data_IF_240673682949
#
_entry.id   IF_240673682949
#
_cell.length_a   1.000
_cell.length_b   1.000
_cell.length_c   1.000
_cell.angle_alpha   90.00
_cell.angle_beta   90.00
_cell.angle_gamma   90.00
#
_symmetry.space_group_name_H-M   'P 1'
#
loop_
_entity.id
_entity.type
_entity.pdbx_description
1 polymer ?
#
# COMPACT_ATOMS: atom_id res chain seq x y z
N UNK A 1 12.87 -18.21 61.75
CA UNK A 1 14.24 -18.25 62.94
C UNK A 1 15.22 -18.65 60.92
N UNK A 2 15.99 -17.62 61.37
CA UNK A 2 17.40 -17.34 61.57
C UNK A 2 18.29 -18.91 61.09
N UNK A 3 19.37 -18.63 60.69
CA UNK A 3 20.05 -17.24 60.15
C UNK A 3 21.15 -17.49 58.87
N UNK A 4 21.64 -16.89 58.45
CA UNK A 4 23.15 -16.50 57.59
C UNK A 4 24.42 -17.14 58.90
N UNK A 5 25.35 -17.38 57.93
CA UNK A 5 26.19 -16.62 56.87
C UNK A 5 27.49 -17.96 56.88
N UNK A 6 28.48 -17.41 55.91
CA UNK A 6 29.70 -17.82 55.90
C UNK A 6 30.23 -18.95 54.75
N UNK A 7 31.45 -19.25 53.94
CA UNK A 7 32.02 -18.24 53.44
C UNK A 7 32.98 -19.07 52.53
N UNK A 8 33.37 -18.00 51.05
CA UNK A 8 34.52 -18.93 50.45
C UNK A 8 36.15 -18.64 51.08
N UNK A 9 36.88 -19.22 50.24
CA UNK A 9 37.33 -18.35 49.16
C UNK A 9 38.19 -19.40 47.95
N UNK A 10 38.74 -18.78 46.63
CA UNK A 10 39.91 -19.10 45.79
C UNK A 10 40.11 -20.60 45.52
N UNK A 11 40.50 -20.72 44.52
CA UNK A 11 40.71 -20.09 43.05
C UNK A 11 40.88 -21.12 42.00
N UNK A 12 41.47 -21.09 40.15
CA UNK A 12 41.70 -20.08 39.63
C UNK A 12 41.45 -20.26 38.50
N UNK A 13 40.93 -19.93 37.39
CA UNK A 13 41.55 -19.25 35.50
C UNK A 13 41.26 -21.03 34.31
N UNK A 14 41.27 -20.62 33.38
CA UNK A 14 41.21 -19.59 32.92
C UNK A 14 40.37 -19.89 31.57
N UNK A 15 40.14 -19.37 29.93
CA UNK A 15 40.19 -19.46 28.79
C UNK A 15 38.45 -19.58 28.84
N UNK A 16 37.92 -18.26 28.51
CA UNK A 16 37.06 -18.05 27.20
C UNK A 16 37.16 -17.19 26.83
N UNK A 17 37.51 -16.82 25.25
CA UNK A 17 37.99 -15.84 24.28
C UNK A 17 36.81 -14.85 24.29
N UNK A 18 37.16 -13.57 24.26
CA UNK A 18 36.78 -12.45 23.59
C UNK A 18 36.34 -12.60 22.14
N UNK A 19 34.85 -12.72 21.58
CA UNK A 19 34.55 -12.23 20.51
C UNK A 19 33.57 -10.91 20.61
N UNK A 20 34.25 -9.85 19.86
CA UNK A 20 34.07 -8.66 19.81
C UNK A 20 33.13 -8.61 18.84
N UNK A 21 32.33 -7.65 20.00
CA UNK A 21 30.99 -7.13 19.31
C UNK A 21 30.68 -6.14 18.05
N UNK A 22 30.29 -6.66 16.67
CA UNK A 22 30.03 -6.23 15.65
C UNK A 22 29.19 -4.95 15.48
N UNK A 23 29.93 -3.81 16.19
CA UNK A 23 28.70 -2.36 15.91
C UNK A 23 28.17 -2.39 15.06
N UNK A 24 26.68 -2.54 15.48
CA UNK A 24 25.50 -2.34 14.38
C UNK A 24 25.60 -0.96 13.99
N UNK A 25 26.63 -0.24 12.98
CA UNK A 25 26.20 0.84 12.37
C UNK A 25 25.17 1.31 12.25
N UNK A 26 23.95 0.68 11.86
CA UNK A 26 22.57 1.25 11.63
C UNK A 26 21.81 1.43 13.13
N UNK A 27 22.20 1.46 14.44
CA UNK A 27 21.50 2.06 15.77
C UNK A 27 21.37 3.56 15.44
N UNK A 28 22.44 4.31 15.49
CA UNK A 28 22.31 5.05 15.62
C UNK A 28 21.45 6.13 14.91
N UNK A 29 21.43 5.95 13.67
CA UNK A 29 20.15 6.58 12.81
C UNK A 29 19.00 6.32 13.12
N UNK A 30 18.84 5.02 13.63
CA UNK A 30 17.51 4.81 14.27
C UNK A 30 16.87 5.08 15.47
N UNK A 31 18.35 5.90 16.60
CA UNK A 31 18.18 6.56 17.51
C UNK A 31 17.62 7.64 17.55
N UNK A 32 18.37 8.71 16.42
CA UNK A 32 18.39 9.92 15.54
C UNK A 32 16.96 10.09 15.22
N UNK A 33 16.26 9.28 14.11
CA UNK A 33 15.02 8.65 13.79
C UNK A 33 13.88 8.81 14.58
N UNK A 34 14.09 7.98 15.76
CA UNK A 34 13.41 7.97 17.20
C UNK A 34 12.88 9.53 17.95
N UNK A 35 14.38 10.34 18.35
CA UNK A 35 14.21 11.21 18.96
C UNK A 35 13.76 12.18 17.99
N UNK A 36 13.85 12.43 16.52
CA UNK A 36 13.42 13.46 16.00
C UNK A 36 11.93 13.57 16.22
N UNK A 37 11.12 12.18 15.66
CA UNK A 37 9.79 11.56 15.87
C UNK A 37 9.43 12.21 16.98
N UNK A 38 10.38 11.65 18.21
CA UNK A 38 9.45 12.15 19.46
C UNK A 38 9.61 13.62 19.78
N UNK A 39 10.48 14.31 19.35
CA UNK A 39 10.50 15.62 18.95
C UNK A 39 9.45 16.38 18.10
N UNK A 40 8.69 15.96 16.75
CA UNK A 40 7.93 16.31 16.51
C UNK A 40 6.46 15.93 17.00
N UNK A 41 6.47 14.99 17.44
CA UNK A 41 5.39 14.38 18.69
C UNK A 41 5.11 15.33 19.62
N UNK A 42 6.28 15.73 19.99
CA UNK A 42 6.41 16.71 21.56
C UNK A 42 6.03 18.41 21.12
N UNK A 43 6.25 18.30 19.56
CA UNK A 43 6.05 19.68 19.01
C UNK A 43 4.31 19.50 18.36
N UNK A 44 3.98 18.91 18.16
CA UNK A 44 2.37 18.28 17.47
C UNK A 44 1.45 18.13 19.38
N UNK A 45 1.57 17.83 19.81
CA UNK A 45 1.33 18.07 21.69
C UNK A 45 0.74 19.40 21.82
N UNK A 46 1.90 20.15 22.27
CA UNK A 46 2.22 21.48 22.01
C UNK A 46 1.45 22.50 21.52
N UNK A 47 1.07 22.24 20.13
CA UNK A 47 0.51 23.02 19.25
C UNK A 47 -0.82 22.74 19.05
N UNK A 48 -1.22 21.67 19.78
CA UNK A 48 -2.71 21.08 19.34
C UNK A 48 -3.14 21.67 21.42
N UNK A 49 -2.43 21.88 22.10
CA UNK A 49 -2.76 22.46 23.43
C UNK A 49 -2.78 23.97 23.53
N UNK A 50 -1.81 24.53 22.64
CA UNK A 50 -2.05 26.08 21.79
C UNK A 50 -3.34 26.22 21.48
N UNK A 51 -3.70 25.68 20.32
CA UNK A 51 -4.87 25.37 19.97
C UNK A 51 -6.11 25.12 20.26
N UNK A 52 -5.95 24.26 21.66
CA UNK A 52 -6.84 23.86 22.40
C UNK A 52 -7.20 25.28 23.82
N UNK A 53 -6.07 26.15 24.15
CA UNK A 53 -5.97 27.39 25.16
C UNK A 53 -6.70 28.25 24.57
N UNK A 54 -6.15 28.38 22.69
CA UNK A 54 -6.83 29.51 22.12
C UNK A 54 -8.54 29.29 21.48
N UNK A 55 -8.53 27.95 21.13
CA UNK A 55 -10.40 27.83 21.33
C UNK A 55 -10.77 28.05 22.68
N UNK A 56 -10.40 27.77 24.20
CA UNK A 56 -11.04 27.79 25.18
C UNK A 56 -10.87 29.83 25.67
N UNK A 57 -9.81 30.62 24.93
CA UNK A 57 -9.96 31.67 25.45
C UNK A 57 -11.43 32.62 24.75
N UNK A 58 -11.60 31.78 23.06
CA UNK A 58 -12.77 32.65 22.84
C UNK A 58 -14.11 33.06 23.31
N UNK A 59 -14.17 34.07 22.78
CA UNK A 59 -16.19 34.62 24.03
C UNK A 59 -16.93 33.81 23.64
N UNK A 60 -17.14 33.33 24.36
CA UNK A 60 -18.68 32.35 24.92
C UNK A 60 -19.73 32.49 23.57
N UNK A 61 -19.82 33.54 23.05
CA UNK A 61 -20.46 33.98 21.80
C UNK A 61 -20.34 33.22 20.46
N UNK A 62 -18.60 33.60 20.32
CA UNK A 62 -17.62 32.76 19.28
C UNK A 62 -17.54 31.03 19.76
N UNK A 63 -17.37 30.77 20.81
CA UNK A 63 -17.91 29.26 20.52
C UNK A 63 -19.27 28.86 20.31
N UNK A 64 -20.34 29.63 20.97
CA UNK A 64 -21.52 28.94 20.16
C UNK A 64 -21.07 28.68 19.06
N UNK A 65 -20.86 29.67 18.10
CA UNK A 65 -20.67 29.95 16.74
C UNK A 65 -20.37 28.60 16.26
N UNK A 66 -19.06 28.28 17.00
CA UNK A 66 -18.32 26.99 16.52
C UNK A 66 -18.76 25.81 16.65
N UNK A 67 -19.81 25.72 17.73
CA UNK A 67 -20.66 24.95 18.03
C UNK A 67 -21.39 24.48 16.87
N UNK A 68 -22.17 25.42 16.66
CA UNK A 68 -22.50 25.32 15.49
C UNK A 68 -22.34 25.15 13.61
N UNK A 69 -21.29 25.35 13.86
CA UNK A 69 -20.48 25.31 12.39
C UNK A 69 -20.03 23.56 12.70
N UNK A 70 -19.54 23.06 13.72
CA UNK A 70 -19.70 21.92 14.20
C UNK A 70 -20.62 21.01 13.69
N UNK A 71 -21.88 21.45 14.40
CA UNK A 71 -23.16 20.98 13.57
C UNK A 71 -23.54 20.62 12.30
N UNK A 72 -23.50 21.81 11.38
CA UNK A 72 -23.52 22.14 9.88
C UNK A 72 -22.73 20.94 9.58
N UNK A 73 -21.25 20.94 10.09
CA UNK A 73 -20.27 20.35 9.31
C UNK A 73 -20.67 18.55 9.62
N UNK A 74 -21.05 17.93 10.76
CA UNK A 74 -21.96 16.54 11.03
C UNK A 74 -22.86 16.09 9.97
N UNK A 75 -23.83 17.26 9.91
CA UNK A 75 -25.07 16.95 9.07
C UNK A 75 -24.39 16.89 7.29
N UNK A 76 -23.62 17.45 7.58
CA UNK A 76 -22.68 17.39 5.57
C UNK A 76 -22.03 15.84 5.57
N UNK A 77 -21.14 15.86 6.43
CA UNK A 77 -20.61 14.36 6.78
C UNK A 77 -21.34 13.16 6.69
N UNK A 78 -23.00 13.27 7.13
CA UNK A 78 -23.90 12.62 7.17
C UNK A 78 -24.74 12.44 5.77
N UNK A 79 -24.64 13.17 5.30
CA UNK A 79 -25.09 13.36 3.64
C UNK A 79 -23.69 12.81 2.58
N UNK A 80 -22.72 12.28 3.07
CA UNK A 80 -21.42 12.21 2.56
C UNK A 80 -21.73 10.65 2.33
N UNK A 81 -21.48 10.49 3.74
CA UNK A 81 -21.92 8.38 3.92
C UNK A 81 -22.66 8.20 2.78
N UNK A 82 -23.72 8.65 2.50
CA UNK A 82 -24.75 8.53 1.98
C UNK A 82 -24.72 8.74 0.60
N UNK A 83 -23.54 9.21 -0.32
CA UNK A 83 -23.64 9.79 -1.14
C UNK A 83 -22.44 8.27 -1.59
N UNK A 84 -21.61 8.09 -0.37
CA UNK A 84 -21.04 6.75 -0.88
C UNK A 84 -21.34 5.63 -0.93
N UNK A 85 -22.69 5.08 0.21
CA UNK A 85 -23.27 4.14 -0.13
C UNK A 85 -24.26 4.10 -1.32
N UNK A 86 -24.50 4.88 -2.11
CA UNK A 86 -24.82 5.47 -3.62
C UNK A 86 -24.01 4.93 -4.87
N UNK A 87 -22.44 5.51 -4.51
CA UNK A 87 -21.97 5.13 -5.48
C UNK A 87 -21.17 3.43 -5.27
N UNK A 88 -20.90 2.81 -3.83
CA UNK A 88 -20.62 1.52 -3.63
C UNK A 88 -21.88 0.77 -4.38
N UNK A 89 -23.46 1.41 -4.16
CA UNK A 89 -24.25 0.56 -4.75
C UNK A 89 -23.96 0.60 -6.70
N UNK A 90 -23.85 1.83 -7.15
CA UNK A 90 -23.29 2.22 -8.27
C UNK A 90 -22.29 0.86 -8.83
N UNK A 91 -21.40 1.03 -7.90
CA UNK A 91 -19.95 0.14 -8.35
C UNK A 91 -20.56 -1.00 -8.69
N UNK A 92 -21.44 -1.97 -7.94
CA UNK A 92 -21.41 -3.14 -7.64
C UNK A 92 -22.81 -3.77 -8.71
N UNK A 93 -23.14 -2.58 -9.04
CA UNK A 93 -24.09 -2.96 -10.41
C UNK A 93 -23.36 -2.32 -11.54
N UNK A 94 -22.00 -2.20 -12.08
CA UNK A 94 -21.35 -2.06 -13.07
C UNK A 94 -20.58 -2.93 -13.17
N UNK A 95 -20.23 -3.34 -11.66
CA UNK A 95 -19.11 -4.75 -11.50
C UNK A 95 -19.90 -5.80 -12.46
N UNK A 96 -21.41 -6.12 -11.94
CA UNK A 96 -21.85 -7.34 -12.69
C UNK A 96 -22.10 -6.98 -14.60
N UNK A 97 -21.65 -5.81 -14.69
CA UNK A 97 -21.47 -5.82 -16.30
C UNK A 97 -19.95 -5.68 -16.83
N UNK A 98 -18.89 -5.84 -15.89
CA UNK A 98 -17.53 -6.21 -16.31
C UNK A 98 -17.37 -7.94 -16.05
N UNK A 99 -18.29 -8.46 -14.90
CA UNK A 99 -18.04 -9.62 -14.63
C UNK A 99 -17.85 -10.94 -15.91
N UNK A 100 -18.86 -10.31 -16.26
CA UNK A 100 -18.82 -11.69 -17.71
C UNK A 100 -17.58 -11.33 -19.32
N UNK A 101 -16.87 -9.72 -18.81
CA UNK A 101 -16.15 -9.64 -19.67
C UNK A 101 -14.53 -10.33 -18.72
N UNK A 102 -14.80 -9.99 -17.30
CA UNK A 102 -13.19 -11.11 -16.32
C UNK A 102 -13.24 -12.75 -16.84
N UNK A 103 -14.48 -12.93 -16.81
CA UNK A 103 -14.71 -14.32 -17.17
C UNK A 103 -14.30 -14.94 -18.88
N UNK A 104 -14.61 -13.64 -19.51
CA UNK A 104 -14.12 -14.14 -21.17
C UNK A 104 -12.37 -14.09 -20.82
N UNK A 105 -12.11 -13.16 -20.78
CA UNK A 105 -10.66 -12.88 -19.65
C UNK A 105 -9.55 -14.14 -19.68
N UNK A 106 -10.42 -13.98 -18.58
CA UNK A 106 -10.01 -15.99 -17.38
C UNK A 106 -10.01 -16.86 -18.76
N UNK A 107 -10.87 -17.46 -19.74
CA UNK A 107 -10.90 -18.06 -20.51
C UNK A 107 -9.79 -18.15 -21.77
N UNK A 108 -9.70 -16.66 -22.19
CA UNK A 108 -8.35 -16.74 -23.46
C UNK A 108 -7.51 -17.07 -22.00
N UNK A 109 -7.12 -16.47 -21.44
CA UNK A 109 -5.68 -16.61 -20.15
C UNK A 109 -5.74 -18.16 -20.05
N UNK A 110 -6.66 -18.78 -19.97
CA UNK A 110 -6.44 -20.31 -19.68
C UNK A 110 -6.55 -21.41 -21.04
N UNK A 111 -6.80 -20.71 -22.20
CA UNK A 111 -6.29 -21.27 -23.37
C UNK A 111 -7.92 -22.06 -23.89
N UNK A 112 -9.50 -21.65 -23.08
CA UNK A 112 -10.34 -22.27 -23.35
C UNK A 112 -11.46 -21.50 -23.98
N UNK A 113 -10.99 -20.47 -24.88
CA UNK A 113 -11.53 -19.93 -26.05
C UNK A 113 -10.13 -19.14 -27.05
N UNK A 114 -10.09 -19.25 -28.17
CA UNK A 114 -9.07 -18.99 -29.10
C UNK A 114 -9.99 -17.37 -29.36
N UNK A 115 -8.96 -16.33 -29.19
CA UNK A 115 -10.04 -15.12 -30.12
C UNK A 115 -10.07 -15.60 -31.34
N UNK A 116 -11.07 -15.13 -32.10
CA UNK A 116 -11.69 -14.69 -33.90
C UNK A 116 -10.53 -13.55 -34.01
N UNK A 117 -10.35 -13.96 -35.35
CA UNK A 117 -10.34 -12.61 -36.63
C UNK A 117 -10.98 -11.15 -36.28
N UNK A 118 -12.35 -11.35 -35.82
CA UNK A 118 -13.42 -10.24 -35.46
C UNK A 118 -13.04 -9.74 -34.31
N UNK A 119 -12.59 -10.93 -33.04
CA UNK A 119 -12.93 -10.45 -31.87
C UNK A 119 -11.25 -9.39 -31.67
N UNK A 120 -10.39 -9.58 -32.64
CA UNK A 120 -9.09 -8.86 -32.67
C UNK A 120 -8.90 -7.35 -33.55
N UNK A 121 -10.30 -7.17 -34.73
CA UNK A 121 -10.70 -6.38 -35.62
C UNK A 121 -10.42 -5.27 -35.02
N UNK A 122 -9.72 -4.16 -34.92
CA UNK A 122 -9.79 -2.52 -35.07
C UNK A 122 -8.89 -2.44 -33.89
N UNK A 123 -7.71 -3.65 -33.37
CA UNK A 123 -6.93 -3.29 -32.68
C UNK A 123 -5.60 -3.39 -33.85
N UNK A 124 -4.77 -2.21 -33.28
CA UNK A 124 -4.30 -1.85 -34.88
C UNK A 124 -2.75 -2.49 -34.01
N UNK A 125 -2.59 -3.47 -35.15
CA UNK A 125 -0.69 -3.94 -35.27
C UNK A 125 0.31 -2.49 -35.64
N UNK A 126 0.57 -1.72 -34.84
CA UNK A 126 1.50 -0.95 -34.30
C UNK A 126 2.89 -1.71 -34.07
N UNK A 127 3.92 -0.62 -34.71
CA UNK A 127 4.98 -0.59 -34.58
C UNK A 127 5.70 -1.05 -32.60
N UNK A 128 4.94 -0.25 -32.39
CA UNK A 128 4.45 -0.85 -30.99
C UNK A 128 4.48 -2.01 -30.56
N UNK A 129 3.67 -2.96 -30.87
CA UNK A 129 3.53 -4.51 -30.77
C UNK A 129 5.00 -5.56 -30.79
N UNK A 130 5.30 -5.14 -32.29
CA UNK A 130 6.70 -5.67 -32.74
C UNK A 130 7.33 -5.61 -31.30
N UNK A 131 7.61 -4.19 -30.93
CA UNK A 131 8.48 -4.12 -29.81
C UNK A 131 8.42 -4.87 -28.55
N UNK A 132 6.79 -4.71 -28.27
CA UNK A 132 6.61 -5.49 -27.20
C UNK A 132 6.43 -6.88 -27.19
N UNK A 133 6.29 -7.21 -27.88
CA UNK A 133 6.82 -8.80 -28.35
C UNK A 133 7.92 -9.30 -28.83
N UNK A 134 9.04 -8.35 -28.51
CA UNK A 134 10.22 -8.54 -28.41
C UNK A 134 10.87 -8.38 -27.04
N UNK A 135 9.99 -7.19 -26.40
CA UNK A 135 10.44 -7.48 -25.01
C UNK A 135 9.94 -8.67 -23.98
N UNK A 136 8.96 -8.76 -24.04
CA UNK A 136 7.91 -10.31 -24.18
C UNK A 136 9.04 -11.32 -23.77
N UNK A 137 9.23 -11.50 -25.46
CA UNK A 137 10.22 -12.47 -25.48
C UNK A 137 11.66 -12.49 -24.56
N UNK A 138 12.17 -11.10 -24.65
CA UNK A 138 13.27 -10.93 -23.58
C UNK A 138 13.81 -11.32 -22.18
N UNK A 139 12.09 -11.18 -21.54
CA UNK A 139 11.69 -11.06 -20.05
C UNK A 139 11.66 -12.81 -20.16
N UNK A 140 10.79 -13.85 -20.90
CA UNK A 140 10.39 -15.41 -21.03
C UNK A 140 11.99 -16.08 -21.65
N UNK A 141 13.13 -15.95 -20.91
CA UNK A 141 14.39 -16.61 -21.06
C UNK A 141 14.18 -18.34 -21.43
N UNK A 142 13.85 -18.09 -22.66
CA UNK A 142 14.17 -19.84 -23.28
C UNK A 142 14.67 -20.11 -24.66
N UNK A 143 15.97 -19.54 -24.47
CA UNK A 143 16.80 -19.17 -26.08
C UNK A 143 18.43 -19.69 -25.78
N UNK A 144 18.59 -19.84 -24.46
CA UNK A 144 20.20 -19.91 -24.26
C UNK A 144 20.55 -21.70 -24.81
N UNK A 145 19.92 -22.32 -25.32
CA UNK A 145 20.43 -23.50 -26.13
C UNK A 145 19.59 -23.96 -27.11
N UNK A 146 19.90 -23.26 -28.23
CA UNK A 146 20.34 -24.26 -29.66
C UNK A 146 20.97 -22.92 -30.71
N UNK A 147 22.20 -23.63 -31.83
CA UNK A 147 22.89 -22.76 -32.55
C UNK A 147 21.74 -22.61 -34.06
N UNK A 148 22.11 -22.21 -34.86
CA UNK A 148 21.30 -21.43 -35.78
C UNK A 148 21.46 -22.43 -36.56
N UNK A 149 20.50 -22.92 -37.35
CA UNK A 149 20.21 -23.10 -38.74
C UNK A 149 18.94 -23.49 -39.47
N UNK A 150 19.06 -22.93 -40.98
CA UNK A 150 17.70 -23.20 -41.60
C UNK A 150 16.10 -22.37 -41.26
N UNK A 151 16.23 -21.30 -42.11
CA UNK A 151 14.81 -20.98 -42.25
C UNK A 151 13.80 -21.66 -41.95
N UNK A 152 13.82 -22.91 -43.07
CA UNK A 152 12.64 -23.89 -43.33
C UNK A 152 12.28 -24.21 -42.13
N UNK A 153 13.42 -24.93 -41.26
CA UNK A 153 13.20 -25.42 -39.97
C UNK A 153 12.35 -24.54 -38.93
N UNK A 154 12.91 -23.29 -39.00
CA UNK A 154 11.95 -22.27 -38.07
C UNK A 154 10.55 -22.27 -38.48
N UNK A 155 10.80 -22.24 -39.81
CA UNK A 155 8.72 -22.30 -39.75
C UNK A 155 7.97 -23.59 -39.19
N UNK A 156 8.90 -24.22 -39.66
CA UNK A 156 8.31 -25.97 -39.27
C UNK A 156 8.17 -26.03 -37.74
N UNK A 157 9.05 -25.47 -37.19
CA UNK A 157 9.47 -25.57 -35.16
C UNK A 157 8.53 -24.75 -34.84
N UNK A 158 8.12 -23.46 -35.27
CA UNK A 158 7.15 -22.23 -34.83
C UNK A 158 5.74 -22.81 -34.78
N UNK A 159 5.42 -23.62 -36.32
CA UNK A 159 4.03 -24.40 -36.26
C UNK A 159 4.19 -25.07 -35.39
N UNK A 160 5.08 -25.57 -34.89
CA UNK A 160 5.06 -27.05 -34.09
C UNK A 160 4.77 -26.17 -32.45
N UNK A 161 5.79 -25.57 -31.91
CA UNK A 161 5.19 -24.56 -30.52
C UNK A 161 3.91 -24.04 -30.54
N UNK A 162 3.50 -23.33 -31.59
CA UNK A 162 1.91 -22.95 -31.25
C UNK A 162 1.13 -24.19 -30.59
N UNK A 163 1.35 -24.68 -31.21
CA UNK A 163 0.50 -26.52 -30.91
C UNK A 163 0.19 -26.56 -28.94
N UNK A 164 1.64 -27.03 -28.99
CA UNK A 164 2.14 -27.15 -26.81
C UNK A 164 1.71 -25.93 -26.03
N UNK A 165 1.34 -24.96 -26.62
CA UNK A 165 1.12 -23.34 -25.78
C UNK A 165 -0.69 -23.35 -25.90
N UNK A 166 -0.85 -23.39 -24.68
CA UNK A 166 -2.73 -23.41 -24.34
C UNK A 166 -2.75 -21.81 -23.59
N UNK A 167 -3.33 -21.36 -23.99
CA UNK A 167 -3.53 -19.75 -23.33
C UNK A 167 -2.08 -18.67 -22.69
N UNK A 168 -2.09 -18.23 -22.28
CA UNK A 168 -1.29 -17.08 -21.57
C UNK A 168 -0.38 -17.82 -20.46
N UNK A 169 0.56 -18.62 -21.06
CA UNK A 169 1.55 -18.66 -19.70
C UNK A 169 2.27 -17.66 -18.58
N UNK A 170 2.17 -18.20 -17.43
CA UNK A 170 2.55 -17.35 -16.45
C UNK A 170 1.84 -15.83 -15.87
N UNK A 171 0.70 -15.52 -16.54
CA UNK A 171 0.02 -14.19 -16.62
C UNK A 171 -0.32 -13.43 -15.42
N UNK A 172 -0.55 -14.26 -14.56
CA UNK A 172 -0.89 -13.80 -13.17
C UNK A 172 0.95 -13.42 -12.12
N UNK A 173 1.64 -14.38 -12.72
CA UNK A 173 2.63 -14.34 -12.09
C UNK A 173 3.73 -13.08 -12.74
N UNK A 174 3.49 -13.12 -13.76
CA UNK A 174 4.32 -11.95 -14.50
C UNK A 174 3.34 -10.42 -13.95
N UNK A 175 2.18 -10.25 -13.68
CA UNK A 175 1.86 -8.98 -13.40
C UNK A 175 2.18 -9.11 -11.58
N UNK A 176 2.38 -9.96 -10.85
CA UNK A 176 2.83 -9.93 -9.45
C UNK A 176 4.36 -9.76 -9.12
N UNK A 177 5.28 -10.02 -10.57
CA UNK A 177 6.22 -9.56 -10.60
C UNK A 177 6.87 -7.63 -11.19
N UNK A 178 5.83 -7.82 -12.00
CA UNK A 178 5.98 -6.46 -12.68
C UNK A 178 5.55 -5.11 -12.10
N UNK A 179 4.85 -5.63 -10.76
CA UNK A 179 4.02 -4.55 -9.98
C UNK A 179 5.15 -4.54 -8.47
N UNK A 180 5.69 -3.16 -7.99
CA UNK A 180 6.43 -3.36 -6.98
C UNK A 180 6.09 -3.83 -6.06
N UNK A 181 4.87 -3.06 -5.63
CA UNK A 181 4.02 -3.63 -4.25
C UNK A 181 3.66 -4.81 -3.96
N UNK A 182 3.59 -5.67 -5.26
CA UNK A 182 3.03 -7.02 -5.74
C UNK A 182 4.61 -7.96 -5.00
N UNK A 183 5.52 -7.26 -5.81
CA UNK A 183 6.58 -8.59 -6.24
C UNK A 183 7.57 -8.74 -4.91
N UNK A 184 7.56 -7.26 -4.09
CA UNK A 184 7.92 -7.30 -2.68
C UNK A 184 7.43 -8.26 -1.55
N UNK A 185 6.13 -9.03 -2.38
CA UNK A 185 6.08 -10.08 -1.43
C UNK A 185 6.21 -11.63 -1.84
N UNK A 186 6.63 -11.63 -3.10
CA UNK A 186 6.83 -12.82 -3.76
C UNK A 186 8.59 -13.18 -3.55
N UNK A 187 8.23 -14.65 -2.87
CA UNK A 187 9.44 -14.76 -2.62
C UNK A 187 9.55 -15.99 -3.46
N UNK A 188 11.22 -16.29 -3.83
CA UNK A 188 11.33 -16.98 -5.20
C UNK A 188 10.89 -18.54 -4.96
N UNK A 189 10.34 -18.82 -3.94
CA UNK A 189 9.27 -20.37 -3.51
C UNK A 189 7.96 -20.31 -3.80
N UNK A 190 7.72 -19.22 -3.80
CA UNK A 190 6.48 -18.49 -3.58
C UNK A 190 5.75 -18.78 -5.47
N UNK A 191 6.64 -18.41 -6.61
CA UNK A 191 6.29 -18.18 -8.15
C UNK A 191 6.33 -19.84 -8.54
N UNK A 192 6.93 -21.09 -7.83
CA UNK A 192 5.79 -22.10 -9.08
C UNK A 192 5.05 -22.70 -8.39
N UNK A 193 4.18 -22.12 -7.48
CA UNK A 193 2.62 -21.74 -6.73
C UNK A 193 1.72 -21.42 -7.57
N UNK A 194 2.13 -20.13 -7.97
CA UNK A 194 2.12 -18.49 -8.32
C UNK A 194 2.22 -18.91 -10.11
N UNK A 195 2.66 -20.19 -10.70
CA UNK A 195 2.32 -20.11 -12.01
C UNK A 195 1.02 -21.30 -12.16
N UNK A 196 0.68 -21.54 -11.18
CA UNK A 196 -0.98 -22.18 -10.55
C UNK A 196 -2.41 -21.56 -10.61
N UNK A 197 -2.00 -20.22 -10.44
CA UNK A 197 -2.54 -19.28 -10.60
C UNK A 197 -3.47 -18.68 -12.01
N UNK A 198 -4.56 -19.01 -12.26
CA UNK A 198 -5.52 -18.86 -12.96
C UNK A 198 -6.52 -17.52 -13.07
N UNK A 199 -6.65 -17.30 -12.26
CA UNK A 199 -7.51 -16.02 -12.21
C UNK A 199 -7.75 -15.21 -11.12
N UNK A 200 -8.14 -13.75 -10.81
CA UNK A 200 -8.15 -13.10 -9.51
C UNK A 200 -9.53 -12.38 -9.65
N UNK A 201 -10.49 -12.76 -8.91
CA UNK A 201 -11.55 -12.25 -9.19
C UNK A 201 -12.03 -11.39 -8.42
N UNK A 202 -12.80 -10.16 -7.99
CA UNK A 202 -13.21 -9.44 -7.30
C UNK A 202 -14.73 -9.73 -6.97
N UNK A 203 -15.45 -10.09 -5.87
CA UNK A 203 -16.92 -10.32 -5.56
C UNK A 203 -17.10 -9.22 -4.78
N UNK A 204 -17.75 -7.79 -4.83
CA UNK A 204 -18.49 -6.96 -3.83
C UNK A 204 -19.73 -7.30 -3.10
N UNK A 205 -19.63 -6.91 -2.30
CA UNK A 205 -20.27 -7.22 -1.08
C UNK A 205 -21.84 -6.10 -0.91
N UNK A 206 -22.76 -5.94 -0.71
CA UNK A 206 -23.61 -5.01 -1.48
C UNK A 206 -24.35 -4.43 -0.47
N UNK A 207 -24.78 -5.41 0.73
CA UNK A 207 -25.02 -4.94 1.98
C UNK A 207 -24.30 -5.59 2.92
N UNK A 208 -24.03 -4.96 4.62
CA UNK A 208 -23.62 -4.73 5.92
C UNK A 208 -23.24 -6.01 6.26
N UNK A 209 -22.24 -6.07 6.51
CA UNK A 209 -21.49 -5.18 6.16
C UNK A 209 -20.86 -4.99 4.71
N UNK A 210 -20.54 -3.66 4.47
CA UNK A 210 -20.04 -3.77 3.01
C UNK A 210 -18.56 -4.40 2.56
N UNK A 211 -18.16 -4.49 1.38
CA UNK A 211 -16.91 -4.84 1.50
C UNK A 211 -16.40 -5.62 0.29
N UNK A 212 -15.67 -6.48 0.36
CA UNK A 212 -15.23 -6.95 -1.09
C UNK A 212 -14.39 -8.67 -0.84
N UNK A 213 -14.56 -9.54 -1.61
CA UNK A 213 -13.92 -10.98 -1.49
C UNK A 213 -13.15 -10.57 -2.97
N UNK A 214 -11.74 -10.83 -2.56
CA UNK A 214 -10.65 -10.98 -3.22
C UNK A 214 -10.87 -12.79 -3.74
N UNK A 215 -11.17 -13.38 -4.74
CA UNK A 215 -10.92 -14.78 -4.88
C UNK A 215 -9.99 -15.32 -5.87
N UNK A 216 -8.77 -15.58 -5.22
CA UNK A 216 -7.35 -16.24 -6.29
C UNK A 216 -7.86 -17.75 -6.59
N UNK A 217 -8.11 -17.79 -8.10
CA UNK A 217 -8.61 -19.07 -8.98
C UNK A 217 -7.45 -19.83 -9.03
N UNK A 218 -6.70 -21.01 -8.89
CA UNK A 218 -5.90 -21.63 -8.69
C UNK A 218 -6.37 -23.22 -9.74
N UNK A 219 -5.63 -23.57 -10.40
CA UNK A 219 -5.43 -24.88 -11.44
C UNK A 219 -4.68 -25.91 -10.51
N UNK A 220 -5.27 -27.68 -10.88
CA UNK A 220 -5.07 -28.61 -9.47
C UNK A 220 -3.50 -28.23 -9.74
N UNK A 221 -3.02 -28.60 -8.49
CA UNK A 221 -1.65 -28.62 -8.12
C UNK A 221 -1.20 -29.23 -7.25
N UNK A 222 0.74 -29.27 -7.14
CA UNK A 222 0.80 -30.24 -6.07
C UNK A 222 0.76 -29.42 -4.65
N UNK A 223 0.75 -28.29 -4.01
CA UNK A 223 1.10 -27.51 -3.10
C UNK A 223 -0.15 -27.53 -2.12
N UNK A 224 -1.45 -27.47 -2.48
CA UNK A 224 -2.64 -27.49 -1.94
C UNK A 224 -3.43 -27.94 -2.47
N UNK A 225 -4.97 -28.06 -1.46
CA UNK A 225 -5.93 -28.93 -1.90
C UNK A 225 -7.16 -27.99 -2.15
N UNK A 226 -7.01 -26.74 -2.39
CA UNK A 226 -7.70 -25.43 -2.80
C UNK A 226 -7.97 -25.22 -3.94
N UNK A 227 -8.95 -24.90 -4.70
CA UNK A 227 -8.96 -24.65 -6.08
C UNK A 227 -9.47 -23.24 -6.08
N UNK A 228 -9.86 -22.43 -4.93
CA UNK A 228 -9.69 -20.61 -4.57
C UNK A 228 -9.27 -20.48 -3.23
N UNK A 229 -8.56 -19.37 -3.14
CA UNK A 229 -8.13 -18.99 -1.99
C UNK A 229 -8.59 -17.20 -1.98
N UNK A 230 -9.54 -17.14 -0.58
CA UNK A 230 -10.28 -16.01 -0.45
C UNK A 230 -9.59 -15.02 0.59
N UNK A 231 -10.00 -13.53 0.39
CA UNK A 231 -9.26 -12.80 0.94
C UNK A 231 -10.75 -11.93 0.87
N UNK A 232 -11.22 -11.90 1.87
CA UNK A 232 -12.50 -10.75 2.53
C UNK A 232 -11.97 -9.79 3.51
N UNK A 233 -12.29 -8.08 2.73
CA UNK A 233 -12.43 -6.94 3.35
C UNK A 233 -13.99 -6.67 3.55
N UNK A 234 -14.31 -6.04 5.37
CA UNK A 234 -14.98 -5.38 5.30
C UNK A 234 -14.67 -3.98 5.89
N UNK A 235 -15.81 -3.33 4.75
CA UNK A 235 -15.58 -1.90 4.77
C UNK A 235 -16.55 -0.79 5.78
N UNK A 236 -16.15 0.04 6.58
CA UNK A 236 -17.14 1.04 6.97
C UNK A 236 -17.28 2.20 5.88
N UNK A 237 -19.01 2.72 5.78
CA UNK A 237 -18.98 4.34 5.33
C UNK A 237 -20.18 4.83 5.97
N UNK A 238 -19.87 4.68 7.29
CA UNK A 238 -20.35 5.12 8.49
C UNK A 238 -19.40 6.53 9.15
N UNK A 239 -19.69 7.31 9.50
CA UNK A 239 -19.01 7.96 10.77
C UNK A 239 -18.91 7.35 11.73
N UNK A 240 -17.54 7.61 11.96
CA UNK A 240 -17.82 7.03 13.84
C UNK A 240 -18.42 7.47 15.07
N UNK A 241 -18.88 7.41 15.64
CA UNK A 241 -19.56 7.90 16.72
C UNK A 241 -18.64 8.62 17.88
N UNK A 242 -17.47 8.36 18.00
CA UNK A 242 -16.46 8.87 18.69
C UNK A 242 -15.90 9.96 18.04
N UNK A 243 -15.62 9.74 16.86
CA UNK A 243 -15.25 11.37 16.03
C UNK A 243 -15.50 11.09 14.48
N UNK A 244 -16.74 11.52 14.53
CA UNK A 244 -17.77 11.73 13.59
C UNK A 244 -16.64 12.86 12.55
N UNK A 245 -15.76 13.37 12.32
CA UNK A 245 -14.80 14.12 12.00
C UNK A 245 -13.64 13.32 11.23
N UNK A 246 -12.82 12.15 11.47
CA UNK A 246 -12.30 11.72 10.70
C UNK A 246 -12.79 10.70 9.66
N UNK A 247 -14.10 11.12 9.28
CA UNK A 247 -14.40 10.36 7.87
C UNK A 247 -14.30 10.95 6.87
N UNK A 248 -13.45 9.65 5.77
CA UNK A 248 -12.65 10.72 4.55
C UNK A 248 -13.45 9.86 3.36
N UNK A 249 -14.20 8.69 4.03
CA UNK A 249 -15.00 8.09 2.52
C UNK A 249 -14.76 6.23 3.35
N UNK A 250 -15.26 5.59 2.29
CA UNK A 250 -15.25 4.28 2.81
C UNK A 250 -13.83 3.98 3.26
N UNK A 251 -13.75 3.18 4.50
CA UNK A 251 -12.51 2.73 5.26
C UNK A 251 -12.94 0.81 4.76
N UNK A 252 -11.39 0.32 4.65
CA UNK A 252 -11.44 -1.03 5.35
C UNK A 252 -11.11 -1.01 6.82
N UNK A 253 -12.13 -1.58 7.40
CA UNK A 253 -11.94 -1.64 9.11
C UNK A 253 -11.26 -2.95 9.52
N UNK A 254 -11.83 -4.19 8.89
CA UNK A 254 -11.56 -5.42 8.94
C UNK A 254 -10.96 -6.74 8.07
N UNK A 255 -10.08 -7.79 7.84
CA UNK A 255 -9.94 -8.21 6.64
C UNK A 255 -9.40 -9.51 7.23
N UNK A 256 -10.40 -10.75 6.41
CA UNK A 256 -9.94 -12.32 6.61
C UNK A 256 -9.76 -12.68 6.05
N UNK A 257 -8.62 -13.54 5.86
CA UNK A 257 -8.19 -14.46 4.71
C UNK A 257 -8.64 -16.17 5.13
N UNK A 258 -8.08 -16.65 4.33
CA UNK A 258 -8.64 -18.40 4.09
C UNK A 258 -7.54 -19.37 4.25
N UNK A 259 -8.10 -20.41 5.29
CA UNK A 259 -7.02 -21.88 5.25
C UNK A 259 -6.73 -22.34 4.34
N UNK A 260 -5.28 -21.99 4.10
CA UNK A 260 -4.54 -23.23 2.97
C UNK A 260 -4.30 -24.09 3.66
N UNK A 261 -5.13 -25.21 2.57
CA UNK A 261 -5.26 -27.06 3.01
C UNK A 261 -3.76 -27.52 2.41
N UNK A 262 -2.36 -26.78 3.08
CA UNK A 262 -1.18 -27.54 2.19
C UNK A 262 -0.61 -28.81 2.11
N UNK A 263 -0.73 -29.16 0.89
CA UNK A 263 0.27 -30.90 0.89
C UNK A 263 1.32 -30.68 2.29
N UNK A 264 1.22 -32.11 2.33
CA UNK A 264 2.58 -32.45 3.27
C UNK A 264 3.88 -32.50 2.66
N UNK A 265 4.30 -31.27 3.55
CA UNK A 265 5.92 -30.52 3.31
C UNK A 265 5.54 -29.63 2.05
N UNK A 266 4.37 -28.99 1.79
CA UNK A 266 4.49 -28.00 0.93
C UNK A 266 4.49 -26.84 1.28
N UNK A 267 4.24 -26.67 2.72
CA UNK A 267 3.54 -25.40 3.16
C UNK A 267 5.09 -24.73 3.02
N UNK A 268 4.97 -23.56 2.26
CA UNK A 268 6.18 -22.50 2.53
C UNK A 268 6.15 -21.09 3.51
N UNK A 269 4.69 -20.97 3.82
CA UNK A 269 4.25 -19.74 5.13
C UNK A 269 5.90 -20.26 6.29
N UNK A 270 6.32 -21.14 6.18
CA UNK A 270 6.59 -22.07 7.66
C UNK A 270 8.01 -23.14 7.42
N UNK A 271 9.42 -22.59 7.96
CA UNK A 271 10.49 -22.82 8.17
C UNK A 271 10.65 -24.38 9.31
N UNK A 272 10.84 -25.27 8.93
CA UNK A 272 11.21 -26.65 10.15
C UNK A 272 12.48 -26.79 10.20
N UNK A 273 13.13 -26.52 11.51
CA UNK A 273 14.36 -25.94 11.96
C UNK A 273 14.16 -27.45 13.15
N UNK A 274 15.45 -28.56 12.64
CA UNK A 274 15.88 -29.01 13.27
C UNK A 274 16.84 -29.10 14.40
N UNK A 275 16.53 -28.85 15.95
CA UNK A 275 17.66 -29.01 16.63
C UNK A 275 17.57 -29.95 17.75
N UNK A 276 18.82 -30.52 17.53
CA UNK A 276 19.47 -32.25 17.89
C UNK A 276 19.60 -31.91 20.09
N UNK A 277 18.95 -32.56 20.24
CA UNK A 277 18.85 -32.20 21.77
C UNK A 277 19.75 -33.80 22.72
N UNK A 278 20.48 -33.24 22.92
CA UNK A 278 21.37 -34.59 24.19
C UNK A 278 20.79 -34.47 25.23
N UNK A 279 20.30 -36.23 25.95
CA UNK A 279 19.49 -36.09 26.88
C UNK A 279 21.09 -36.02 27.88
N UNK A 280 20.85 -34.93 28.95
CA UNK A 280 21.95 -35.09 29.94
C UNK A 280 22.08 -36.21 30.63
N UNK A 281 21.68 -37.19 31.36
CA UNK A 281 21.58 -38.36 31.95
C UNK A 281 21.97 -39.52 31.10
N UNK A 282 21.38 -40.02 29.77
CA UNK A 282 21.88 -40.70 29.26
C UNK A 282 22.19 -40.75 27.65
N UNK A 283 22.57 -39.42 27.09
CA UNK A 283 23.76 -39.36 26.04
C UNK A 283 22.73 -39.43 24.75
N UNK A 284 21.60 -39.76 24.81
CA UNK A 284 20.98 -40.66 23.30
C UNK A 284 20.30 -38.74 23.15
N UNK A 285 20.13 -38.71 21.60
CA UNK A 285 20.53 -37.43 20.55
C UNK A 285 18.66 -37.61 20.61
N UNK A 286 17.87 -36.66 20.66
CA UNK A 286 16.86 -36.47 20.43
C UNK A 286 16.39 -34.90 19.28
N UNK A 287 16.01 -35.44 18.08
CA UNK A 287 15.81 -34.22 17.58
C UNK A 287 14.26 -33.57 17.61
N UNK A 288 14.37 -32.61 18.24
CA UNK A 288 13.40 -31.49 17.79
C UNK A 288 12.99 -30.76 16.88
N UNK A 289 12.31 -31.07 15.98
CA UNK A 289 11.57 -29.90 14.99
C UNK A 289 10.71 -28.74 15.76
N UNK A 290 11.22 -27.52 15.36
CA UNK A 290 10.87 -26.08 15.69
C UNK A 290 10.23 -25.63 14.32
N UNK A 291 8.99 -25.51 13.80
CA UNK A 291 8.76 -24.75 12.87
C UNK A 291 8.65 -22.93 13.33
N UNK A 292 8.82 -22.16 12.36
CA UNK A 292 8.73 -21.22 12.00
C UNK A 292 8.30 -20.64 11.31
N UNK A 293 7.71 -19.42 11.01
CA UNK A 293 7.30 -18.47 9.86
C UNK A 293 8.32 -18.01 9.08
N UNK A 294 7.90 -18.44 7.88
CA UNK A 294 8.69 -17.82 6.67
C UNK A 294 7.79 -16.71 6.08
N UNK A 295 8.75 -15.74 5.47
CA UNK A 295 8.35 -15.01 4.48
C UNK A 295 7.89 -15.60 3.49
N UNK A 296 6.56 -15.49 2.66
CA UNK A 296 6.17 -15.66 1.45
C UNK A 296 4.80 -14.83 1.26
N UNK A 297 4.55 -15.04 -0.04
CA UNK A 297 2.77 -14.24 -0.07
C UNK A 297 1.84 -14.71 -0.23
N UNK A 298 2.20 -15.90 0.60
CA UNK A 298 0.63 -16.98 0.94
C UNK A 298 0.66 -16.70 2.42
N UNK A 299 1.17 -15.50 3.30
CA UNK A 299 0.89 -15.34 4.64
C UNK A 299 -0.37 -14.01 4.19
N UNK A 300 -0.55 -13.88 3.40
CA UNK A 300 -1.82 -13.08 2.71
C UNK A 300 -2.87 -13.10 3.01
N UNK A 301 -2.88 -14.55 3.11
CA UNK A 301 -3.86 -15.16 3.49
C UNK A 301 -4.32 -15.75 4.79
N UNK A 302 -3.45 -15.51 5.85
CA UNK A 302 -3.58 -15.42 7.20
C UNK A 302 -3.31 -14.38 7.88
N UNK A 303 -3.53 -13.26 7.74
CA UNK A 303 -3.44 -11.66 8.16
C UNK A 303 -3.84 -11.61 9.70
N UNK A 304 -3.41 -10.84 10.44
CA UNK A 304 -3.82 -10.58 11.99
C UNK A 304 -5.25 -10.82 12.32
N UNK A 305 -5.10 -11.12 13.36
CA UNK A 305 -6.93 -10.88 13.79
C UNK A 305 -7.15 -9.64 14.65
N UNK A 306 -7.83 -8.78 14.20
CA UNK A 306 -8.83 -7.70 14.89
C UNK A 306 -9.77 -7.85 15.84
N UNK A 307 -9.64 -7.67 17.20
CA UNK A 307 -10.64 -7.72 17.59
C UNK A 307 -11.54 -7.08 17.36
N UNK A 308 -12.79 -7.76 18.10
CA UNK A 308 -14.23 -6.89 17.86
C UNK A 308 -15.00 -5.65 19.09
N UNK A 309 -13.46 -6.00 19.99
CA UNK A 309 -13.52 -4.74 21.19
C UNK A 309 -12.35 -3.60 20.72
N UNK A 310 -13.46 -2.73 20.66
CA UNK A 310 -12.96 -1.25 20.28
C UNK A 310 -11.57 -0.20 21.17
N UNK A 311 -11.59 -1.44 22.47
CA UNK A 311 -11.06 -0.46 23.61
C UNK A 311 -9.62 -1.31 23.80
N UNK A 312 -9.73 -2.81 22.51
CA UNK A 312 -8.34 -3.72 22.02
C UNK A 312 -7.32 -2.84 21.13
N UNK A 313 -6.21 -2.15 22.27
CA UNK A 313 -5.21 -1.75 21.36
C UNK A 313 -4.52 -2.91 20.60
N UNK A 314 -4.42 -2.59 19.28
CA UNK A 314 -3.11 -2.96 18.39
C UNK A 314 -1.81 -2.49 18.72
N UNK A 315 -0.56 -3.52 18.81
CA UNK A 315 0.64 -3.03 18.33
C UNK A 315 0.86 -2.13 17.48
N UNK A 316 2.16 -1.45 17.18
CA UNK A 316 2.38 -0.53 16.19
C UNK A 316 2.80 -1.38 14.97
N UNK A 317 3.48 -2.82 14.98
CA UNK A 317 3.60 -3.49 14.06
C UNK A 317 2.74 -4.30 13.36
N UNK A 318 1.81 -4.61 14.24
CA UNK A 318 0.39 -5.24 14.02
C UNK A 318 -0.13 -4.23 12.84
N UNK A 319 -0.75 -3.13 13.46
CA UNK A 319 -1.03 -1.77 12.86
C UNK A 319 -0.51 -1.90 11.33
N UNK A 320 0.63 -1.59 11.35
CA UNK A 320 1.45 -1.69 10.15
C UNK A 320 1.55 -2.40 8.84
N UNK A 321 1.46 -3.62 9.54
CA UNK A 321 1.24 -5.21 8.96
C UNK A 321 -0.59 -4.96 8.14
N UNK A 322 -1.03 -4.30 9.07
CA UNK A 322 -2.99 -4.70 8.76
C UNK A 322 -2.88 -3.28 7.44
N UNK A 323 -2.61 -1.70 7.77
CA UNK A 323 -2.34 -0.62 7.05
C UNK A 323 -2.01 -1.31 5.43
N UNK A 324 -0.86 -2.04 5.48
CA UNK A 324 -0.16 -2.49 3.90
C UNK A 324 -1.14 -3.71 3.46
N UNK A 325 -1.84 -4.67 4.20
CA UNK A 325 -2.76 -5.07 3.69
C UNK A 325 -3.76 -4.97 3.28
N UNK A 326 -4.69 -4.05 3.91
CA UNK A 326 -5.47 -3.03 3.46
C UNK A 326 -4.81 -2.44 1.68
N UNK A 327 -4.08 -1.65 1.65
CA UNK A 327 -3.84 -1.22 0.64
C UNK A 327 -3.36 -1.58 -0.57
N UNK A 328 -2.40 -3.17 -0.34
CA UNK A 328 -2.50 -4.03 -1.27
C UNK A 328 -3.92 -4.70 -1.63
N UNK A 329 -4.89 -5.43 -0.85
CA UNK A 329 -6.13 -5.43 -0.87
C UNK A 329 -7.27 -4.55 -2.07
N UNK A 330 -6.98 -3.31 -1.42
CA UNK A 330 -7.69 -2.21 -2.20
C UNK A 330 -6.61 -1.79 -4.00
N UNK A 331 -5.42 -2.14 -4.08
CA UNK A 331 -5.12 -1.67 -4.99
C UNK A 331 -4.93 -2.87 -6.42
N UNK A 332 -5.21 -4.38 -5.67
CA UNK A 332 -5.82 -5.48 -6.45
C UNK A 332 -7.05 -5.37 -6.94
N UNK A 333 -7.96 -4.45 -6.16
CA UNK A 333 -9.66 -4.62 -6.24
C UNK A 333 -9.45 -3.61 -7.85
N UNK A 334 -9.32 -2.23 -7.38
CA UNK A 334 -9.69 -0.91 -7.63
C UNK A 334 -8.49 -0.90 -9.42
N UNK A 335 -7.08 -1.81 -9.36
CA UNK A 335 -6.06 -1.65 -10.20
C UNK A 335 -5.68 -2.71 -11.16
N UNK A 336 -5.55 -3.28 -10.22
CA UNK A 336 -4.92 -5.14 -10.84
C UNK A 336 -5.78 -5.38 -11.67
N UNK A 337 -6.95 -5.66 -11.01
CA UNK A 337 -8.10 -7.02 -10.94
C UNK A 337 -8.70 -6.27 -12.68
N UNK A 338 -9.46 -4.46 -12.86
CA UNK A 338 -9.93 -3.84 -13.97
C UNK A 338 -8.60 -3.99 -14.65
N UNK A 339 -7.31 -3.58 -15.18
CA UNK A 339 -6.10 -3.26 -15.90
C UNK A 339 -5.61 -4.51 -16.24
N UNK A 340 -5.87 -5.61 -15.93
CA UNK A 340 -4.75 -6.78 -15.19
C UNK A 340 -3.97 -6.89 -16.75
N UNK A 341 -4.53 -7.10 -18.07
CA UNK A 341 -3.86 -6.88 -19.07
C UNK A 341 -2.36 -5.47 -19.64
N UNK A 342 -2.72 -4.41 -19.21
CA UNK A 342 -1.96 -3.46 -19.02
C UNK A 342 -0.48 -3.70 -18.28
N UNK A 343 -1.20 -4.17 -16.52
CA UNK A 343 -0.18 -4.56 -16.17
C UNK A 343 0.96 -5.62 -16.28
N UNK A 344 0.29 -6.69 -16.97
CA UNK A 344 0.85 -7.62 -17.99
C UNK A 344 2.13 -7.27 -18.72
N UNK A 345 1.36 -6.66 -19.67
CA UNK A 345 2.17 -5.98 -20.77
C UNK A 345 3.22 -4.81 -20.68
N UNK A 346 2.83 -4.35 -19.27
CA UNK A 346 3.92 -2.63 -18.68
C UNK A 346 3.38 -1.57 -19.10
N UNK A 347 1.86 -1.55 -20.04
CA UNK A 347 1.63 -0.08 -20.42
C UNK A 347 1.03 0.71 -19.20
N UNK A 348 0.30 -0.28 -18.15
CA UNK A 348 -0.24 0.60 -16.61
C UNK A 348 1.04 1.16 -16.01
N UNK A 349 2.37 0.58 -15.59
CA UNK A 349 3.42 1.01 -14.82
C UNK A 349 4.20 2.36 -15.62
N UNK A 350 3.93 2.37 -17.25
CA UNK A 350 5.16 3.67 -17.86
C UNK A 350 4.40 5.50 -17.23
N UNK A 351 3.12 4.90 -17.05
CA UNK A 351 2.12 5.86 -16.58
C UNK A 351 2.17 6.06 -15.03
N UNK A 352 3.00 5.40 -14.12
CA UNK A 352 3.17 5.63 -12.88
C UNK A 352 4.49 5.96 -12.19
N UNK A 353 5.44 6.09 -13.21
CA UNK A 353 6.96 6.55 -13.40
C UNK A 353 6.95 8.46 -13.12
N UNK A 354 6.48 8.63 -14.09
CA UNK A 354 6.20 10.13 -14.82
C UNK A 354 6.33 11.03 -13.38
N UNK A 355 5.87 10.53 -12.46
CA UNK A 355 5.13 11.35 -11.15
C UNK A 355 6.52 11.53 -10.02
N UNK A 356 7.47 10.97 -10.29
CA UNK A 356 8.15 11.25 -9.05
C UNK A 356 9.66 11.91 -9.41
N UNK A 357 9.82 12.84 -10.45
CA UNK A 357 11.04 13.67 -11.17
C UNK A 357 10.21 14.78 -11.51
N UNK A 358 9.75 15.21 -10.02
CA UNK A 358 9.60 17.22 -9.94
C UNK A 358 9.50 17.81 -8.32
N UNK A 359 10.63 16.96 -7.83
CA UNK A 359 10.40 17.40 -6.83
C UNK A 359 11.91 18.48 -5.93
N UNK A 360 12.20 19.08 -7.27
CA UNK A 360 14.06 19.12 -7.42
C UNK A 360 13.73 20.91 -7.79
N UNK A 361 12.66 21.79 -6.99
CA UNK A 361 12.27 23.44 -7.19
C UNK A 361 13.55 23.80 -6.39
N UNK A 362 14.72 23.90 -6.67
CA UNK A 362 15.54 25.74 -6.50
C UNK A 362 15.99 25.43 -5.23
N UNK A 363 17.41 25.34 -5.09
CA UNK A 363 18.33 26.24 -4.14
C UNK A 363 18.50 27.37 -4.39
N UNK A 364 17.69 28.39 -4.13
CA UNK A 364 17.62 30.11 -4.02
C UNK A 364 18.83 30.45 -3.20
N UNK A 365 20.07 30.59 -4.42
CA UNK A 365 21.02 31.23 -3.96
C UNK A 365 21.03 32.72 -3.70
N UNK A 366 20.73 33.03 -2.28
CA UNK A 366 21.38 34.69 -1.78
C UNK A 366 21.85 34.85 -1.85
N UNK A 367 22.42 35.83 -2.84
CA UNK A 367 23.53 36.71 -3.15
C UNK A 367 23.36 37.85 -2.03
N UNK A 368 23.86 37.56 -1.01
CA UNK A 368 24.19 38.81 -0.03
C UNK A 368 25.12 39.85 -0.72
N UNK A 369 24.54 40.71 -1.67
CA UNK A 369 25.02 42.17 -1.95
C UNK A 369 25.09 43.51 -0.38
N UNK A 370 26.25 43.22 -0.01
CA UNK A 370 26.69 44.08 0.56
C UNK A 370 26.30 45.39 0.27
N UNK A 371 26.15 46.75 0.19
CA UNK A 371 26.19 47.78 -0.45
C UNK A 371 26.29 48.87 0.45
N UNK A 372 27.82 49.09 0.72
CA UNK A 372 28.01 50.21 1.74
C UNK A 372 28.02 51.61 1.20
N UNK A 373 27.06 52.29 1.24
CA UNK A 373 27.12 53.69 1.44
C UNK A 373 26.05 54.49 2.23
N UNK A 374 26.33 54.85 3.54
CA UNK A 374 25.69 55.55 4.29
C UNK A 374 26.04 57.13 4.32
N UNK A 375 25.32 58.16 3.95
CA UNK A 375 25.37 59.38 4.19
C UNK A 375 23.82 60.33 4.25
N UNK A 376 23.41 60.70 4.93
CA UNK A 376 22.04 61.71 5.30
C UNK A 376 22.35 63.33 4.70
N UNK A 377 21.96 63.54 4.52
CA UNK A 377 20.84 64.85 4.62
C UNK A 377 20.55 66.03 3.45
N UNK A 378 19.35 66.21 3.70
CA UNK A 378 18.90 67.71 3.18
C UNK A 378 17.39 68.18 2.28
N UNK A 379 16.46 67.54 3.40
CA UNK A 379 15.19 68.96 3.56
C UNK A 379 15.11 69.56 1.90
N UNK A 380 14.07 69.19 1.26
CA UNK A 380 13.14 69.79 0.67
C UNK A 380 11.97 69.47 -0.50
N UNK A 381 11.03 68.86 -0.21
CA UNK A 381 9.89 69.53 -0.82
C UNK A 381 8.14 69.17 -0.32
N UNK A 382 8.29 68.89 1.11
CA UNK A 382 7.09 68.28 1.51
C UNK A 382 6.49 69.44 2.30
N UNK A 383 6.39 70.56 1.57
CA UNK A 383 5.39 72.24 1.63
C UNK A 383 4.84 72.31 0.58
N UNK A 384 4.09 72.08 -0.18
CA UNK A 384 2.72 72.16 -1.34
C UNK A 384 2.11 71.90 -1.46
N UNK A 385 1.66 70.17 -0.76
CA UNK A 385 0.52 69.18 -0.60
C UNK A 385 -0.38 69.14 0.33
N UNK A 386 -0.26 70.61 1.67
CA UNK A 386 -1.29 70.05 2.53
C UNK A 386 -2.00 71.21 3.07
N UNK A 387 -2.34 72.51 2.16
CA UNK A 387 -2.86 73.74 2.05
C UNK A 387 -4.03 73.59 1.39
N UNK A 388 -4.60 72.91 1.10
CA UNK A 388 -5.90 72.97 -0.36
C UNK A 388 -7.05 71.99 0.08
N UNK A 389 -7.04 71.46 1.38
CA UNK A 389 -8.40 70.81 1.43
C UNK A 389 -9.09 71.41 3.06
N UNK A 390 -8.53 72.16 3.61
CA UNK A 390 -9.29 72.71 4.99
C UNK A 390 -9.75 74.00 4.92
N UNK A 391 -10.76 74.44 4.44
CA UNK A 391 -11.59 75.55 4.70
C UNK A 391 -12.77 75.14 4.01
N UNK A 392 -13.93 74.77 4.35
CA UNK A 392 -15.12 74.31 3.82
C UNK A 392 -16.09 75.76 4.31
N UNK A 393 -17.25 76.06 3.64
CA UNK A 393 -18.45 76.92 4.64
C UNK A 393 -20.09 76.36 3.67
N UNK A 394 -21.33 75.71 4.27
CA UNK A 394 -22.37 76.22 4.34
C UNK A 394 -23.30 75.75 2.92
N UNK A 395 -23.99 75.63 2.40
CA UNK A 395 -25.06 75.22 3.33
C UNK A 395 -26.25 74.46 2.69
N UNK A 396 -27.56 74.02 3.91
CA UNK A 396 -28.46 73.38 3.88
C UNK A 396 -29.58 72.57 2.31
N UNK A 397 -30.28 71.47 2.54
CA UNK A 397 -31.46 71.94 2.43
C UNK A 397 -32.00 70.70 1.14
N UNK A 398 -32.94 69.71 1.67
CA UNK A 398 -34.01 69.03 1.18
C UNK A 398 -33.94 67.77 -0.05
N UNK A 399 -34.14 67.09 -0.08
CA UNK A 399 -35.59 66.64 -0.44
C UNK A 399 -35.88 66.24 -1.79
N UNK A 400 -36.13 65.91 -2.68
CA UNK A 400 -36.92 64.62 -3.48
C UNK A 400 -36.49 63.97 -4.44
N UNK A 401 -37.39 62.57 -4.55
CA UNK A 401 -37.95 61.80 -5.81
C UNK A 401 -37.74 62.55 -7.23
N UNK A 402 -37.05 62.13 -8.30
CA UNK A 402 -37.77 60.88 -9.33
C UNK A 402 -37.08 59.95 -9.58
#
# INVERSE_FOLDING_TARGET
MSSEKDRAPDAVNDDVESMEDVEDENADSNDITRQVLRQADVLAAIQGQLRQEMLNAMPPQVKRRIKALKKLQLEATNIESKFYEEVHALECKYHKLYSPLYTKRAHVICGLHEPTDEEIAGMSDDEKDDELCAEIKAKVKIEDLMPPKDQKAKEEAENNKNKDVSGIPDFWLTIFKNVALLSEMVEEHDEPILKHLIDIQVILLEKDPMGFVLEFHFSPNEYFTNSVLTKEYEMKCTPDESDPFSFEGPEIYKCKGCVIGWNKGKNVTVKTIKKTQKHKAHGSLRTVTRTVQNDSFFNFFNPPTISDDPEAELDDDTQTLLTSDFEIGHYIRERIVPRAVLYFTGEALEGEEDYEEDDSEEEDEEEEEEDEDYTPASNKEASKKLAALAKGQQQQGDCKQQ
#
